data_IF_641952792295
#
_entry.id   IF_641952792295
#
_cell.length_a   1.000
_cell.length_b   1.000
_cell.length_c   1.000
_cell.angle_alpha   90.00
_cell.angle_beta   90.00
_cell.angle_gamma   90.00
#
_symmetry.space_group_name_H-M   'P 1'
#
loop_
_entity.id
_entity.type
_entity.pdbx_description
1 polymer ?
#
# COMPACT_ATOMS: atom_id res chain seq x y z
N UNK A 1 -32.70 -29.64 -48.32
CA UNK A 1 -31.99 -29.31 -47.65
C UNK A 1 -31.42 -28.11 -46.33
N UNK A 2 -33.13 -27.76 -45.98
CA UNK A 2 -33.24 -26.80 -45.41
C UNK A 2 -33.34 -27.47 -43.83
N UNK A 3 -34.36 -28.78 -43.60
CA UNK A 3 -34.50 -28.86 -41.94
C UNK A 3 -33.32 -29.50 -40.92
N UNK A 4 -32.44 -29.60 -41.53
CA UNK A 4 -31.13 -30.09 -40.74
C UNK A 4 -30.74 -28.28 -40.25
N UNK A 5 -30.75 -27.67 -41.30
CA UNK A 5 -30.04 -26.34 -40.55
C UNK A 5 -31.49 -25.90 -39.32
N UNK A 6 -32.47 -25.57 -40.00
CA UNK A 6 -33.36 -25.25 -38.58
C UNK A 6 -33.21 -25.73 -37.35
N UNK A 7 -33.24 -27.46 -37.72
CA UNK A 7 -33.28 -28.21 -36.22
C UNK A 7 -31.91 -27.62 -35.58
N UNK A 8 -30.90 -27.41 -36.33
CA UNK A 8 -29.86 -26.59 -35.50
C UNK A 8 -30.13 -25.46 -34.68
N UNK A 9 -30.26 -24.06 -35.65
CA UNK A 9 -30.78 -23.40 -35.01
C UNK A 9 -31.59 -23.18 -33.83
N UNK A 10 -32.94 -24.31 -34.03
CA UNK A 10 -33.65 -24.37 -33.21
C UNK A 10 -32.81 -24.70 -31.60
N UNK A 11 -32.02 -26.46 -32.11
CA UNK A 11 -30.71 -26.56 -30.86
C UNK A 11 -30.00 -25.66 -30.06
N UNK A 12 -29.63 -24.74 -30.47
CA UNK A 12 -28.70 -23.78 -30.37
C UNK A 12 -29.44 -22.55 -29.38
N UNK A 13 -30.97 -22.36 -29.49
CA UNK A 13 -32.16 -21.34 -28.66
C UNK A 13 -32.27 -22.18 -27.71
N UNK A 14 -32.72 -23.49 -27.79
CA UNK A 14 -33.25 -24.13 -26.73
C UNK A 14 -31.98 -24.41 -25.37
N UNK A 15 -30.49 -24.57 -25.75
CA UNK A 15 -29.31 -24.44 -25.18
C UNK A 15 -28.90 -23.13 -24.39
N UNK A 16 -29.49 -21.87 -25.06
CA UNK A 16 -29.58 -20.56 -24.38
C UNK A 16 -30.56 -20.46 -23.65
N UNK A 17 -31.77 -20.63 -23.67
CA UNK A 17 -32.52 -20.86 -23.11
C UNK A 17 -32.64 -21.79 -21.66
N UNK A 18 -32.24 -22.51 -21.98
CA UNK A 18 -31.45 -23.44 -20.65
C UNK A 18 -30.65 -23.16 -19.89
N UNK A 19 -30.06 -22.19 -20.44
CA UNK A 19 -28.37 -21.87 -19.42
C UNK A 19 -29.04 -20.05 -18.72
N UNK A 20 -30.34 -19.58 -19.77
CA UNK A 20 -30.58 -18.40 -18.82
C UNK A 20 -31.49 -18.95 -17.40
N UNK A 21 -32.53 -19.77 -17.64
CA UNK A 21 -33.19 -20.28 -16.92
C UNK A 21 -32.43 -20.93 -15.96
N UNK A 22 -31.01 -21.67 -16.02
CA UNK A 22 -30.37 -21.98 -14.67
C UNK A 22 -29.20 -20.81 -14.21
N UNK A 23 -29.46 -19.92 -14.47
CA UNK A 23 -29.14 -18.54 -13.92
C UNK A 23 -30.00 -17.63 -13.24
N UNK A 24 -31.73 -17.89 -13.89
CA UNK A 24 -32.78 -17.28 -12.66
C UNK A 24 -32.82 -17.71 -11.56
N UNK A 25 -32.40 -19.08 -11.60
CA UNK A 25 -32.70 -19.78 -9.89
C UNK A 25 -31.69 -19.73 -9.31
N UNK A 26 -30.52 -19.26 -9.52
CA UNK A 26 -29.07 -18.54 -8.40
C UNK A 26 -29.17 -17.42 -7.70
N UNK A 27 -30.07 -17.54 -6.81
CA UNK A 27 -29.64 -16.22 -5.77
C UNK A 27 -28.22 -16.23 -5.25
N UNK A 28 -27.63 -15.69 -5.69
CA UNK A 28 -26.19 -15.06 -5.48
C UNK A 28 -26.14 -15.04 -3.64
N UNK A 29 -25.13 -15.86 -3.34
CA UNK A 29 -24.80 -15.75 -2.26
C UNK A 29 -24.51 -14.55 -1.47
N UNK A 30 -25.08 -14.17 -0.61
CA UNK A 30 -25.12 -12.57 -0.09
C UNK A 30 -23.60 -12.25 0.67
N UNK A 31 -22.96 -12.20 -0.21
CA UNK A 31 -21.28 -11.37 0.60
C UNK A 31 -21.44 -10.04 0.49
N UNK A 32 -21.83 -9.92 1.81
CA UNK A 32 -21.23 -8.57 2.15
C UNK A 32 -20.64 -7.44 1.18
N UNK A 33 -20.89 -6.49 0.22
CA UNK A 33 -20.50 -5.89 -0.27
C UNK A 33 -18.89 -5.29 0.08
N UNK A 34 -18.34 -5.62 -0.84
CA UNK A 34 -16.67 -4.88 -0.43
C UNK A 34 -16.98 -3.82 -0.05
N UNK A 35 -17.25 -2.58 0.23
CA UNK A 35 -17.58 -1.25 0.48
C UNK A 35 -17.48 -1.39 2.32
N UNK A 36 -18.30 -2.07 2.23
CA UNK A 36 -18.35 -2.33 3.93
C UNK A 36 -16.49 -2.80 4.81
N UNK A 37 -15.51 -2.78 3.89
CA UNK A 37 -14.44 -3.42 4.25
C UNK A 37 -13.32 -2.40 3.78
N UNK A 38 -14.30 -1.70 2.79
CA UNK A 38 -12.33 -0.49 2.46
C UNK A 38 -12.94 0.49 2.79
N UNK A 39 -12.15 0.45 4.58
CA UNK A 39 -12.24 1.81 5.18
C UNK A 39 -11.02 2.53 4.81
N UNK A 40 -10.40 2.25 3.55
CA UNK A 40 -9.04 2.83 3.31
C UNK A 40 -9.51 4.09 2.55
N UNK A 41 -10.62 4.07 1.75
CA UNK A 41 -10.82 5.24 0.66
C UNK A 41 -11.67 6.41 1.72
N UNK A 42 -11.43 6.44 3.15
CA UNK A 42 -11.69 7.71 4.03
C UNK A 42 -10.71 8.28 4.49
N UNK A 43 -8.97 7.99 3.96
CA UNK A 43 -7.94 8.40 4.32
C UNK A 43 -7.47 9.10 3.56
N UNK A 44 -6.61 10.53 3.73
CA UNK A 44 -6.36 11.86 2.71
C UNK A 44 -5.07 11.43 2.23
N UNK A 45 -5.44 11.29 0.71
CA UNK A 45 -4.35 11.23 -0.30
C UNK A 45 -2.53 10.98 0.18
N UNK A 46 -2.67 11.92 0.96
CA UNK A 46 -0.88 11.92 1.58
C UNK A 46 -1.01 10.52 2.74
N UNK A 47 -2.03 9.83 3.04
CA UNK A 47 -1.81 9.01 3.93
C UNK A 47 -2.82 7.71 3.83
N UNK A 48 -2.12 7.24 2.49
CA UNK A 48 -3.06 6.09 1.61
C UNK A 48 -2.37 5.08 2.71
N UNK A 49 -1.23 4.97 3.19
CA UNK A 49 -0.32 3.39 3.46
C UNK A 49 0.27 4.41 4.96
N UNK A 50 -0.12 4.02 5.97
CA UNK A 50 0.11 3.93 7.59
C UNK A 50 1.94 3.47 7.40
N UNK A 51 3.04 3.70 6.53
CA UNK A 51 4.34 2.77 6.53
C UNK A 51 5.11 3.26 7.76
N UNK A 52 5.02 4.30 8.42
CA UNK A 52 5.47 4.66 9.56
C UNK A 52 5.28 4.02 10.65
N UNK A 53 3.88 3.42 10.93
CA UNK A 53 3.25 1.78 12.00
C UNK A 53 3.69 1.07 11.09
N UNK A 54 4.01 0.41 9.87
CA UNK A 54 4.33 -0.95 9.20
C UNK A 54 5.44 -0.58 8.95
N UNK A 55 6.66 0.28 9.28
CA UNK A 55 7.85 0.30 9.24
C UNK A 55 8.33 -0.58 10.91
N UNK A 56 7.50 -0.11 11.94
CA UNK A 56 7.94 -1.01 13.43
C UNK A 56 7.21 -2.27 13.25
N UNK A 57 6.25 -2.57 12.61
CA UNK A 57 5.21 -3.61 12.70
C UNK A 57 5.74 -5.19 11.95
N UNK A 58 4.79 -5.27 11.22
CA UNK A 58 5.14 -5.99 9.94
C UNK A 58 6.59 -6.22 8.96
N UNK A 59 6.51 -4.81 8.80
CA UNK A 59 7.63 -3.88 7.91
C UNK A 59 8.91 -4.07 8.54
N UNK A 60 8.99 -4.04 9.51
CA UNK A 60 10.41 -4.07 10.54
C UNK A 60 11.64 -4.65 10.23
N UNK A 61 11.58 -5.85 8.94
CA UNK A 61 12.79 -6.47 8.43
C UNK A 61 13.57 -5.73 7.02
N UNK A 62 12.11 -4.99 6.76
CA UNK A 62 12.55 -4.58 5.28
C UNK A 62 13.58 -3.78 5.25
N UNK A 63 14.37 -3.41 4.30
CA UNK A 63 15.40 -2.56 4.23
C UNK A 63 15.37 -1.22 4.19
N UNK A 64 15.68 0.07 4.74
CA UNK A 64 15.49 1.29 4.43
C UNK A 64 16.89 1.69 3.85
N UNK A 65 16.19 2.66 3.18
CA UNK A 65 17.31 3.51 2.32
C UNK A 65 18.53 4.19 2.87
N UNK A 66 19.86 4.02 3.29
CA UNK A 66 21.04 4.09 4.04
C UNK A 66 20.99 5.60 4.89
N UNK A 67 20.49 6.81 4.12
CA UNK A 67 20.42 8.22 4.75
C UNK A 67 19.12 7.90 6.32
N UNK A 68 18.16 7.26 5.47
CA UNK A 68 16.94 7.30 6.02
C UNK A 68 16.86 6.16 7.52
N UNK A 69 17.81 5.33 7.40
CA UNK A 69 18.28 4.41 8.29
C UNK A 69 19.31 4.95 9.85
N UNK A 70 20.32 5.40 8.83
CA UNK A 70 21.32 6.69 10.18
C UNK A 70 20.15 7.69 10.74
N UNK A 71 19.02 8.08 10.13
CA UNK A 71 17.80 8.49 10.80
C UNK A 71 17.12 7.92 11.80
N UNK A 72 17.00 7.32 11.30
CA UNK A 72 16.44 6.28 12.78
C UNK A 72 16.86 5.39 13.36
N UNK A 73 18.41 5.07 13.57
CA UNK A 73 19.12 5.19 14.53
C UNK A 73 19.11 6.30 15.38
N UNK A 74 19.13 7.58 15.35
CA UNK A 74 18.91 8.43 16.23
C UNK A 74 17.70 9.10 16.24
N UNK A 75 16.51 8.96 15.41
CA UNK A 75 14.72 9.21 16.31
C UNK A 75 14.29 7.92 16.51
N UNK A 76 14.27 6.86 15.71
CA UNK A 76 13.70 5.75 15.78
C UNK A 76 13.09 5.21 14.13
N UNK A 77 12.67 4.00 14.18
CA UNK A 77 12.01 3.88 12.85
C UNK A 77 10.72 4.47 12.06
N UNK A 78 9.96 4.78 13.06
CA UNK A 78 8.73 4.61 12.82
C UNK A 78 9.00 6.49 12.61
N UNK A 79 9.65 7.05 12.89
CA UNK A 79 9.75 8.63 13.48
C UNK A 79 10.39 9.03 12.21
N UNK A 80 11.95 8.26 11.45
CA UNK A 80 11.81 8.46 10.53
C UNK A 80 11.41 8.23 9.18
N UNK A 81 10.96 7.24 9.29
CA UNK A 81 9.60 7.13 8.24
C UNK A 81 8.64 7.98 8.11
N UNK A 82 8.31 8.33 9.46
CA UNK A 82 7.44 9.69 9.59
C UNK A 82 7.55 11.14 9.00
N UNK A 83 9.36 11.37 9.17
CA UNK A 83 9.67 12.16 8.49
C UNK A 83 9.79 12.19 6.27
N UNK A 84 9.88 11.12 6.17
CA UNK A 84 9.99 10.59 4.84
C UNK A 84 8.90 11.24 4.26
N UNK A 85 7.35 10.49 4.93
CA UNK A 85 6.19 10.72 4.50
C UNK A 85 5.35 12.27 4.52
N UNK A 86 6.16 13.03 6.02
CA UNK A 86 5.13 14.01 6.11
C UNK A 86 6.52 15.20 5.42
N UNK A 87 7.64 14.85 4.78
CA UNK A 87 8.30 15.89 3.69
C UNK A 87 8.06 16.20 2.53
N UNK A 88 7.39 17.37 2.21
CA UNK A 88 7.39 17.94 0.59
C UNK A 88 8.49 17.57 -0.19
N UNK A 89 8.06 17.10 -1.71
CA UNK A 89 9.21 17.41 -2.88
C UNK A 89 9.92 18.62 -2.72
N UNK A 90 11.33 18.49 -3.19
CA UNK A 90 12.18 19.47 -3.08
C UNK A 90 12.67 19.73 -4.32
N UNK A 91 12.68 21.25 -4.54
CA UNK A 91 12.85 21.43 -6.26
C UNK A 91 12.19 21.41 -7.41
N UNK A 92 13.12 20.91 -8.63
CA UNK A 92 12.15 20.64 -9.82
C UNK A 92 11.85 18.93 -9.64
N UNK A 93 12.46 18.04 -9.22
CA UNK A 93 11.99 16.79 -9.50
C UNK A 93 11.29 16.42 -8.34
N UNK A 94 10.28 15.81 -8.69
CA UNK A 94 9.16 15.67 -7.93
C UNK A 94 9.45 13.88 -6.74
N UNK A 95 10.63 13.57 -6.97
CA UNK A 95 11.21 12.91 -6.20
C UNK A 95 12.24 12.85 -5.27
N UNK A 96 13.02 13.91 -4.99
CA UNK A 96 13.86 14.54 -4.53
C UNK A 96 13.45 15.31 -3.24
N UNK A 97 13.47 14.86 -1.94
CA UNK A 97 12.81 15.08 -0.48
C UNK A 97 14.63 15.53 0.33
N UNK A 98 14.35 16.95 0.41
CA UNK A 98 15.53 17.54 1.44
C UNK A 98 14.95 18.17 2.53
N UNK A 99 15.54 18.10 3.69
CA UNK A 99 15.28 18.59 4.83
C UNK A 99 16.53 19.25 5.51
N UNK A 100 16.28 20.60 5.87
CA UNK A 100 17.27 21.04 7.13
C UNK A 100 16.63 20.60 7.51
N UNK A 101 17.44 20.79 8.90
CA UNK A 101 17.42 20.37 10.54
C UNK A 101 18.24 21.87 11.18
N UNK A 102 17.76 22.36 11.56
CA UNK A 102 17.98 23.32 12.57
C UNK A 102 19.03 23.55 13.83
N UNK A 103 19.80 24.13 14.26
CA UNK A 103 20.63 23.93 15.64
C UNK A 103 19.61 23.86 17.13
N UNK A 104 19.34 24.52 17.02
CA UNK A 104 17.18 24.58 17.76
C UNK A 104 16.50 24.65 17.32
N UNK A 105 15.63 23.68 17.83
CA UNK A 105 13.96 23.06 17.40
C UNK A 105 12.86 23.58 18.71
N UNK A 106 12.26 24.91 17.99
CA UNK A 106 11.02 25.04 19.08
C UNK A 106 10.07 24.42 18.47
N UNK A 107 9.02 24.18 19.49
CA UNK A 107 7.90 23.57 19.20
C UNK A 107 6.61 23.65 17.92
N UNK A 108 7.25 24.72 17.67
CA UNK A 108 6.46 25.45 16.53
C UNK A 108 6.72 24.68 15.33
N UNK A 109 7.94 23.94 15.65
CA UNK A 109 8.82 23.54 13.99
C UNK A 109 8.12 22.29 13.31
N UNK A 110 7.76 22.26 12.07
CA UNK A 110 7.05 21.48 11.39
C UNK A 110 8.03 20.31 11.68
N UNK A 111 9.02 19.90 11.68
CA UNK A 111 9.95 18.32 12.30
C UNK A 111 9.33 18.16 13.79
N UNK A 112 8.85 18.66 14.19
CA UNK A 112 8.49 18.99 15.81
C UNK A 112 6.86 18.50 15.63
N UNK A 113 6.32 18.85 14.79
CA UNK A 113 4.95 18.25 14.29
C UNK A 113 4.65 16.96 13.95
N UNK A 114 6.07 16.37 13.05
CA UNK A 114 5.78 15.20 12.69
C UNK A 114 6.07 14.47 13.74
N UNK A 115 6.87 14.32 14.32
CA UNK A 115 7.88 13.23 15.28
C UNK A 115 8.23 13.59 16.76
N UNK A 116 7.70 14.15 17.33
CA UNK A 116 7.67 14.99 18.20
C UNK A 116 9.27 15.93 19.18
N UNK A 117 8.96 16.91 19.75
CA UNK A 117 10.04 17.61 20.19
C UNK A 117 10.84 16.36 20.90
N UNK A 118 11.63 15.84 21.50
CA UNK A 118 12.28 15.10 22.09
C UNK A 118 12.82 14.43 21.23
N UNK A 119 12.24 14.03 20.03
CA UNK A 119 12.59 13.55 18.51
C UNK A 119 13.64 14.10 18.17
N UNK A 120 12.86 15.55 17.30
CA UNK A 120 13.69 16.46 16.82
C UNK A 120 14.69 17.09 18.00
N UNK A 121 14.78 17.21 19.03
CA UNK A 121 15.77 17.66 19.38
C UNK A 121 17.36 16.74 19.09
N UNK A 122 16.56 15.19 19.33
CA UNK A 122 17.79 14.28 19.23
C UNK A 122 18.54 14.32 17.85
N UNK A 123 17.12 14.23 16.95
CA UNK A 123 17.85 14.85 15.62
C UNK A 123 18.92 16.29 15.32
N UNK A 124 18.33 16.94 15.79
CA UNK A 124 19.34 18.12 16.06
C UNK A 124 20.29 18.35 16.31
N UNK A 125 21.02 17.60 17.72
CA UNK A 125 21.44 17.59 18.09
C UNK A 125 22.46 16.54 17.16
N UNK A 126 22.75 15.60 16.33
CA UNK A 126 23.13 14.88 15.47
C UNK A 126 23.39 15.29 14.30
N UNK A 127 22.61 16.44 13.64
CA UNK A 127 22.73 17.00 12.15
C UNK A 127 21.84 18.36 12.53
N UNK A 128 22.80 19.08 13.59
CA UNK A 128 22.91 20.65 13.32
C UNK A 128 22.77 21.12 12.10
N UNK A 129 22.09 22.02 11.61
CA UNK A 129 22.65 22.54 10.47
C UNK A 129 22.84 22.11 9.10
N UNK A 130 22.33 20.94 9.33
CA UNK A 130 22.62 19.83 8.19
C UNK A 130 21.22 19.89 6.76
N UNK A 131 21.35 19.85 5.90
CA UNK A 131 20.55 19.34 5.17
C UNK A 131 20.22 17.95 4.82
N UNK A 132 19.12 17.30 5.43
CA UNK A 132 19.39 15.69 5.07
C UNK A 132 18.62 15.34 4.10
N UNK A 133 19.17 14.43 3.06
CA UNK A 133 17.95 13.63 2.07
C UNK A 133 17.48 12.96 2.25
N UNK A 134 15.93 12.69 2.27
CA UNK A 134 15.19 11.91 2.52
C UNK A 134 14.64 11.04 1.27
N UNK A 135 15.38 9.78 0.71
CA UNK A 135 14.99 9.29 -0.46
C UNK A 135 13.79 8.72 -0.01
N UNK A 136 12.98 8.14 -1.18
CA UNK A 136 11.94 7.40 -0.76
C UNK A 136 11.99 6.00 -0.23
N UNK A 137 11.56 5.56 0.65
CA UNK A 137 11.35 4.43 0.88
C UNK A 137 10.44 3.32 0.14
N UNK A 138 11.37 2.91 -0.89
CA UNK A 138 10.39 2.35 -2.33
C UNK A 138 10.25 1.07 -1.82
N UNK A 139 11.25 0.12 -1.21
CA UNK A 139 11.32 -1.11 -0.73
C UNK A 139 9.87 -1.35 0.33
N UNK A 140 9.68 -0.24 1.38
CA UNK A 140 9.32 -0.37 2.21
C UNK A 140 7.42 0.10 1.65
N UNK A 141 7.72 0.42 0.69
CA UNK A 141 6.01 1.08 -0.12
C UNK A 141 6.01 -0.25 -0.70
N UNK A 142 6.20 -0.97 -1.01
CA UNK A 142 6.28 -2.21 -2.02
C UNK A 142 5.86 -3.18 -1.41
N UNK A 143 6.67 -3.58 -0.05
CA UNK A 143 6.29 -4.57 1.11
C UNK A 143 4.84 -4.12 1.77
N UNK A 144 4.53 -2.84 1.96
CA UNK A 144 3.37 -2.86 2.53
C UNK A 144 2.33 -3.41 1.81
N UNK A 145 2.66 -2.96 0.36
CA UNK A 145 1.63 -3.29 -0.88
C UNK A 145 1.15 -4.78 -1.04
N UNK A 146 2.08 -5.44 -1.18
CA UNK A 146 2.36 -6.56 -1.33
C UNK A 146 1.59 -7.94 0.01
N UNK A 147 2.42 -7.10 1.26
CA UNK A 147 1.03 -7.58 2.79
C UNK A 147 -0.14 -6.93 2.35
N UNK A 148 -0.03 -6.04 1.91
CA UNK A 148 -1.95 -5.61 1.79
C UNK A 148 -3.02 -6.90 0.85
N UNK A 149 -2.00 -6.84 -0.23
CA UNK A 149 -2.69 -7.67 -1.72
C UNK A 149 -2.67 -8.87 -1.12
N UNK A 150 -1.81 -9.75 0.23
CA UNK A 150 -1.50 -10.91 0.25
C UNK A 150 -3.04 -10.73 1.23
N UNK A 151 -2.84 -10.20 1.91
CA UNK A 151 -3.93 -10.48 3.19
C UNK A 151 -5.41 -10.26 2.33
N UNK A 152 -5.50 -9.40 1.17
CA UNK A 152 -6.94 -9.52 0.75
C UNK A 152 -7.20 -10.99 -0.45
N UNK A 153 -5.84 -11.37 -0.68
CA UNK A 153 -6.51 -12.75 -1.35
C UNK A 153 -6.41 -13.94 -0.34
N UNK A 154 -5.88 -14.13 0.56
CA UNK A 154 -6.02 -14.93 2.09
C UNK A 154 -7.74 -14.80 2.43
N UNK A 155 -8.24 -13.68 2.32
CA UNK A 155 -9.80 -13.61 2.78
C UNK A 155 -10.13 -13.70 1.71
N UNK A 156 -9.55 -14.33 0.48
CA UNK A 156 -11.03 -14.94 -1.12
C UNK A 156 -10.85 -14.18 -2.05
N UNK A 157 -10.49 -13.02 -1.63
CA UNK A 157 -10.48 -11.92 -3.01
C UNK A 157 -9.81 -12.31 -4.06
N UNK A 158 -10.46 -12.24 -5.39
CA UNK A 158 -9.91 -12.29 -6.81
C UNK A 158 -8.76 -10.83 -7.45
N UNK A 159 -8.21 -11.33 -8.13
CA UNK A 159 -7.36 -9.95 -8.54
C UNK A 159 -7.89 -9.09 -9.01
N UNK A 160 -8.72 -8.96 -9.55
CA UNK A 160 -10.05 -7.79 -10.01
C UNK A 160 -10.87 -6.74 -9.09
N UNK A 161 -11.12 -7.86 -8.07
CA UNK A 161 -11.54 -7.12 -6.69
C UNK A 161 -10.41 -6.51 -6.15
N UNK A 162 -9.10 -7.10 -5.85
CA UNK A 162 -7.54 -6.19 -4.87
C UNK A 162 -7.24 -4.89 -5.93
N UNK A 163 -7.90 -5.20 -7.02
CA UNK A 163 -7.00 -4.21 -8.13
C UNK A 163 -7.94 -3.01 -8.03
N UNK A 164 -9.34 -3.17 -7.88
CA UNK A 164 -10.25 -2.07 -7.87
C UNK A 164 -10.66 -1.52 -6.71
N UNK A 165 -10.10 -2.45 -5.11
CA UNK A 165 -9.93 -1.74 -3.85
C UNK A 165 -8.70 -0.90 -3.88
N UNK A 166 -7.44 -1.58 -4.23
CA UNK A 166 -6.36 -0.66 -4.01
C UNK A 166 -6.19 0.32 -5.02
N UNK A 167 -6.60 0.49 -6.12
CA UNK A 167 -6.76 1.60 -7.16
C UNK A 167 -5.85 1.27 -8.23
N UNK A 168 -5.14 0.13 -8.63
CA UNK A 168 -4.15 0.03 -9.26
C UNK A 168 -4.89 -0.76 -10.68
N UNK A 169 -3.92 -1.43 -11.55
CA UNK A 169 -3.48 -2.31 -12.67
C UNK A 169 -4.22 -3.86 -12.67
N UNK A 170 -4.85 -4.65 -12.61
CA UNK A 170 -4.86 -6.28 -12.28
C UNK A 170 -2.97 -6.61 -12.63
N UNK A 171 -2.22 -6.18 -13.61
CA UNK A 171 -0.96 -6.81 -14.06
C UNK A 171 -0.15 -6.37 -12.70
N UNK A 172 -0.57 -5.13 -11.60
CA UNK A 172 0.02 -4.53 -10.81
C UNK A 172 0.17 -5.88 -9.20
N UNK A 173 -1.40 -6.67 -9.70
CA UNK A 173 -1.75 -7.25 -8.40
C UNK A 173 -0.79 -8.51 -8.86
N UNK A 174 -0.77 -9.14 -9.41
CA UNK A 174 -0.28 -9.79 -10.28
C UNK A 174 1.17 -9.64 -9.75
N UNK A 175 2.02 -8.70 -10.33
CA UNK A 175 2.93 -8.89 -9.88
C UNK A 175 3.62 -8.64 -8.42
N UNK A 176 2.61 -8.03 -7.95
CA UNK A 176 2.36 -7.80 -6.36
C UNK A 176 2.77 -9.22 -5.61
N UNK A 177 2.05 -10.50 -6.15
CA UNK A 177 1.45 -11.88 -5.66
C UNK A 177 2.64 -12.63 -6.33
N UNK A 178 3.11 -11.86 -7.18
CA UNK A 178 4.64 -13.05 -7.81
C UNK A 178 5.64 -12.88 -6.46
N UNK A 179 5.72 -11.76 -6.36
CA UNK A 179 6.51 -11.02 -5.55
C UNK A 179 6.48 -11.45 -3.74
N UNK A 180 5.37 -11.94 -3.19
CA UNK A 180 4.62 -12.12 -1.87
C UNK A 180 5.62 -12.95 -1.07
N UNK A 181 6.50 -13.98 -1.86
CA UNK A 181 6.89 -14.58 -0.60
C UNK A 181 8.40 -14.53 -0.27
N UNK A 182 9.43 -13.16 -1.69
CA UNK A 182 10.06 -12.61 -1.12
C UNK A 182 10.21 -11.51 -0.60
N UNK A 183 8.88 -10.88 -0.10
CA UNK A 183 8.42 -9.68 0.95
C UNK A 183 7.88 -10.71 2.53
N UNK A 184 6.96 -12.06 1.95
CA UNK A 184 6.44 -12.39 3.71
C UNK A 184 8.25 -12.92 4.26
N UNK A 185 9.42 -13.25 3.68
CA UNK A 185 10.44 -13.82 4.38
C UNK A 185 10.81 -12.57 5.25
N UNK A 186 10.74 -11.36 4.82
CA UNK A 186 11.12 -10.23 5.47
C UNK A 186 9.91 -9.38 6.43
N UNK A 187 9.15 -10.19 6.33
CA UNK A 187 7.66 -9.25 7.00
C UNK A 187 7.29 -10.43 8.09
N UNK A 188 7.70 -9.56 9.59
CA UNK A 188 6.99 -10.24 10.81
C UNK A 188 5.89 -10.45 10.99
N UNK A 189 5.48 -11.87 11.25
CA UNK A 189 4.14 -12.51 11.76
C UNK A 189 4.04 -11.76 12.92
N UNK A 190 2.87 -10.82 13.29
CA UNK A 190 2.59 -10.24 14.30
C UNK A 190 2.63 -11.70 15.53
N UNK A 191 2.89 -11.99 16.43
CA UNK A 191 2.48 -12.18 17.53
C UNK A 191 1.15 -12.17 18.24
#
# INVERSE_FOLDING_TARGET
MGVLEDLKEENRQLRSLLDQAKRAGRSAPSRPAPAAIARQLEMPEVVRYPLAEFAVGRGQRVPLPESVEEIAEVVGREKAVRLVEGTRPSGRRRWRRQLYVPAEMTEEHRIVALIGIKAARRLSFSHANCILELPSCHALKKAYLADHVLRLHFQGANEAEIAREICVEKKTVTTLLEAADYWLSRLITPK
#
